data_IF_458110207121
#
_entry.id   IF_458110207121
#
_cell.length_a   1.000
_cell.length_b   1.000
_cell.length_c   1.000
_cell.angle_alpha   90.00
_cell.angle_beta   90.00
_cell.angle_gamma   90.00
#
_symmetry.space_group_name_H-M   'P 1'
#
loop_
_entity.id
_entity.type
_entity.pdbx_description
1 polymer ?
#
# COMPACT_ATOMS: atom_id res chain seq x y z
N UNK A 1 -25.21 -68.04 -50.00
CA UNK A 1 -25.45 -68.98 -49.56
C UNK A 1 -24.82 -69.78 -49.04
N UNK A 2 -24.23 -70.16 -47.30
CA UNK A 2 -24.39 -70.27 -46.86
C UNK A 2 -23.65 -71.52 -46.12
N UNK A 3 -22.67 -71.21 -45.33
CA UNK A 3 -22.01 -72.28 -44.92
C UNK A 3 -22.27 -73.65 -44.24
N UNK A 4 -21.12 -74.13 -43.49
CA UNK A 4 -20.41 -75.03 -42.72
C UNK A 4 -21.64 -76.33 -42.00
N UNK A 5 -20.96 -77.15 -42.10
CA UNK A 5 -20.31 -78.09 -40.62
C UNK A 5 -19.69 -79.42 -40.18
N UNK A 6 -18.38 -78.97 -39.90
CA UNK A 6 -17.67 -80.21 -39.20
C UNK A 6 -16.69 -80.16 -38.05
N UNK A 7 -17.11 -80.32 -37.16
CA UNK A 7 -16.36 -80.08 -35.54
C UNK A 7 -15.15 -80.17 -35.65
N UNK A 8 -14.06 -79.57 -35.13
CA UNK A 8 -13.03 -79.78 -34.04
C UNK A 8 -12.85 -79.10 -32.76
N UNK A 9 -12.25 -79.80 -31.70
CA UNK A 9 -12.62 -79.30 -30.44
C UNK A 9 -11.73 -78.87 -29.69
N UNK A 10 -11.11 -78.18 -29.37
CA UNK A 10 -10.42 -77.07 -28.22
C UNK A 10 -9.30 -77.87 -27.30
N UNK A 11 -8.16 -78.23 -27.68
CA UNK A 11 -7.12 -78.06 -26.40
C UNK A 11 -6.98 -76.97 -25.72
N UNK A 12 -7.44 -76.95 -24.68
CA UNK A 12 -7.70 -75.60 -23.30
C UNK A 12 -6.44 -76.00 -22.28
N UNK A 13 -5.05 -75.23 -22.44
CA UNK A 13 -4.46 -75.21 -21.77
C UNK A 13 -4.59 -73.78 -20.67
N UNK A 14 -5.06 -74.18 -19.75
CA UNK A 14 -5.22 -73.23 -18.26
C UNK A 14 -3.92 -72.57 -17.87
N UNK A 15 -3.94 -70.93 -18.64
CA UNK A 15 -2.71 -70.26 -18.09
C UNK A 15 -3.46 -69.96 -16.64
N UNK A 16 -3.18 -70.56 -15.85
CA UNK A 16 -3.66 -69.75 -14.45
C UNK A 16 -2.81 -68.40 -13.90
N UNK A 17 -3.43 -67.12 -14.13
CA UNK A 17 -2.72 -65.91 -14.05
C UNK A 17 -3.13 -65.77 -12.47
N UNK A 18 -1.81 -65.86 -11.84
CA UNK A 18 -1.88 -65.68 -10.41
C UNK A 18 -2.73 -64.53 -9.86
N UNK A 19 -3.61 -64.71 -9.20
CA UNK A 19 -4.14 -63.84 -8.50
C UNK A 19 -3.82 -62.84 -7.57
N UNK A 20 -3.52 -61.89 -7.75
CA UNK A 20 -2.88 -60.80 -6.79
C UNK A 20 -4.06 -60.33 -5.69
N UNK A 21 -3.78 -60.71 -4.22
CA UNK A 21 -5.07 -60.68 -3.37
C UNK A 21 -4.89 -58.92 -3.13
N UNK A 22 -6.29 -59.03 -2.97
CA UNK A 22 -7.12 -57.39 -2.95
C UNK A 22 -6.39 -56.83 -1.96
N UNK A 23 -5.86 -55.24 -1.98
CA UNK A 23 -5.03 -54.61 -0.78
C UNK A 23 -5.65 -54.49 0.59
N UNK A 24 -5.23 -54.89 1.75
CA UNK A 24 -6.24 -55.35 3.04
C UNK A 24 -6.35 -53.62 3.26
N UNK A 25 -7.83 -53.81 3.51
CA UNK A 25 -8.91 -52.64 4.10
C UNK A 25 -7.71 -51.20 4.77
N UNK A 26 -7.26 -51.65 5.11
CA UNK A 26 -6.62 -49.98 5.93
C UNK A 26 -5.90 -49.28 5.30
N UNK A 27 -5.09 -49.93 4.19
CA UNK A 27 -4.21 -49.29 2.78
C UNK A 27 -5.17 -48.31 2.34
N UNK A 28 -6.69 -48.89 2.24
CA UNK A 28 -7.64 -47.98 1.17
C UNK A 28 -7.86 -46.55 2.15
N UNK A 29 -8.02 -47.20 3.56
CA UNK A 29 -8.70 -46.02 4.72
C UNK A 29 -7.14 -44.94 4.89
N UNK A 30 -5.90 -45.05 4.51
CA UNK A 30 -4.65 -44.60 5.36
C UNK A 30 -4.76 -43.57 3.63
N UNK A 31 -4.69 -44.34 2.02
CA UNK A 31 -4.62 -43.29 1.08
C UNK A 31 -5.86 -42.17 1.23
N UNK A 32 -7.12 -42.73 1.74
CA UNK A 32 -8.20 -41.68 1.45
C UNK A 32 -7.82 -40.36 2.73
N UNK A 33 -7.40 -41.25 4.09
CA UNK A 33 -7.46 -39.90 4.91
C UNK A 33 -5.53 -38.87 4.16
N UNK A 34 -5.12 -39.70 3.66
CA UNK A 34 -4.11 -38.59 3.02
C UNK A 34 -4.78 -37.81 1.88
N UNK A 35 -5.55 -38.00 1.34
CA UNK A 35 -5.60 -37.55 0.28
C UNK A 35 -6.75 -36.73 0.72
N UNK A 36 -7.39 -36.45 1.89
CA UNK A 36 -7.94 -35.42 2.73
C UNK A 36 -7.40 -34.37 3.32
N UNK A 37 -6.32 -34.65 3.89
CA UNK A 37 -5.05 -33.90 4.63
C UNK A 37 -4.37 -32.97 3.22
N UNK A 38 -4.30 -33.93 2.60
CA UNK A 38 -3.25 -33.12 1.64
C UNK A 38 -4.11 -32.39 1.18
N UNK A 39 -5.04 -32.28 0.64
CA UNK A 39 -6.32 -31.41 -0.17
C UNK A 39 -6.62 -29.86 1.01
N UNK A 40 -6.60 -30.26 2.14
CA UNK A 40 -7.08 -29.69 2.68
C UNK A 40 -6.14 -28.13 3.42
N UNK A 41 -4.48 -28.98 3.60
CA UNK A 41 -3.37 -28.04 3.59
C UNK A 41 -2.72 -27.49 2.39
N UNK A 42 -3.25 -27.88 1.04
CA UNK A 42 -3.23 -26.98 -0.44
C UNK A 42 -4.49 -25.90 -0.17
N UNK A 43 -5.38 -26.12 0.26
CA UNK A 43 -6.35 -25.66 0.46
C UNK A 43 -6.00 -24.30 1.38
N UNK A 44 -5.32 -24.87 2.74
CA UNK A 44 -4.93 -24.14 3.87
C UNK A 44 -3.89 -23.19 3.11
N UNK A 45 -2.90 -23.69 2.43
CA UNK A 45 -1.82 -23.07 1.54
C UNK A 45 -1.90 -21.72 1.23
N UNK A 46 -3.24 -22.06 0.38
CA UNK A 46 -3.75 -20.70 -0.58
C UNK A 46 -4.17 -19.84 -0.14
N UNK A 47 -4.81 -19.95 0.90
CA UNK A 47 -5.69 -19.10 1.65
C UNK A 47 -4.75 -18.23 3.10
N UNK A 48 -3.09 -18.57 3.25
CA UNK A 48 -2.54 -18.38 4.24
C UNK A 48 -1.78 -17.66 2.99
N UNK A 49 -1.32 -17.70 1.88
CA UNK A 49 -0.75 -17.06 0.35
C UNK A 49 -1.40 -16.26 0.02
N UNK A 50 -2.28 -15.89 0.63
CA UNK A 50 -3.40 -14.23 0.02
C UNK A 50 -3.01 -12.93 1.33
N UNK A 51 -2.32 -13.40 2.36
CA UNK A 51 -1.93 -12.74 3.41
C UNK A 51 -0.93 -12.08 3.30
N UNK A 52 -0.03 -12.25 2.10
CA UNK A 52 0.74 -11.18 1.91
C UNK A 52 0.64 -10.25 1.70
N UNK A 53 1.10 -9.00 2.84
CA UNK A 53 1.04 -7.63 2.53
C UNK A 53 1.18 -7.03 1.72
N UNK A 54 0.46 -6.81 0.87
CA UNK A 54 0.44 -5.85 0.14
C UNK A 54 0.73 -4.47 -0.01
N UNK A 55 2.21 -4.29 -0.36
CA UNK A 55 2.49 -3.09 -0.15
C UNK A 55 1.68 -1.86 -1.13
N UNK A 56 0.84 -1.88 -0.48
CA UNK A 56 -0.13 -0.60 -0.83
C UNK A 56 0.49 0.40 -0.65
N UNK A 57 0.92 0.35 -2.21
CA UNK A 57 1.56 1.85 -2.89
C UNK A 57 0.65 2.56 -2.25
N UNK A 58 1.25 3.61 -1.31
CA UNK A 58 0.43 4.01 -0.09
C UNK A 58 0.09 6.01 -0.42
N UNK A 59 -0.92 5.88 -1.47
CA UNK A 59 -1.84 6.53 -1.86
C UNK A 59 -1.85 7.59 -0.29
N UNK A 60 -1.55 9.29 -0.06
CA UNK A 60 -1.52 9.67 1.08
C UNK A 60 -3.16 9.41 1.31
N UNK A 61 -3.39 8.99 2.88
CA UNK A 61 -4.75 9.40 3.56
C UNK A 61 -4.74 10.29 3.28
N UNK A 62 -5.18 11.43 2.57
CA UNK A 62 -5.61 12.69 3.07
C UNK A 62 -6.88 13.14 3.49
N UNK A 63 -7.44 13.53 4.66
CA UNK A 63 -8.65 13.28 5.59
C UNK A 63 -8.88 15.02 5.34
N UNK A 64 -10.61 15.49 5.75
CA UNK A 64 -10.88 16.53 5.80
C UNK A 64 -9.35 17.32 7.41
N UNK A 65 -8.75 18.24 7.17
CA UNK A 65 -8.26 18.96 8.58
C UNK A 65 -9.38 18.99 9.31
N UNK A 66 -10.80 19.06 9.35
CA UNK A 66 -11.32 19.29 10.84
C UNK A 66 -12.06 17.97 11.38
N UNK A 67 -11.32 17.23 10.61
CA UNK A 67 -11.21 16.00 11.51
C UNK A 67 -9.98 15.22 12.14
N UNK A 68 -8.82 16.09 11.95
CA UNK A 68 -7.57 15.42 12.45
C UNK A 68 -7.10 16.55 12.99
N UNK A 69 -7.22 17.67 13.14
CA UNK A 69 -6.65 18.68 13.93
C UNK A 69 -7.58 19.88 15.11
N UNK A 70 -7.44 19.80 16.04
CA UNK A 70 -8.07 21.15 16.46
C UNK A 70 -8.47 22.40 16.07
N UNK A 71 -9.48 22.85 16.02
CA UNK A 71 -10.10 24.03 15.90
C UNK A 71 -8.97 24.96 15.43
N UNK A 72 -8.37 25.46 16.81
CA UNK A 72 -7.25 26.59 16.78
C UNK A 72 -6.51 26.24 16.60
N UNK A 73 -5.51 25.09 15.85
CA UNK A 73 -4.87 25.02 14.78
C UNK A 73 -4.98 25.12 13.51
N UNK A 74 -6.37 24.81 13.30
CA UNK A 74 -6.61 25.16 11.66
C UNK A 74 -6.77 26.18 11.41
N UNK A 75 -7.66 26.99 12.37
CA UNK A 75 -7.33 28.55 12.35
C UNK A 75 -5.94 29.51 12.05
N UNK A 76 -4.92 29.01 13.17
CA UNK A 76 -3.78 29.36 12.72
C UNK A 76 -3.21 29.17 11.40
N UNK A 77 -3.55 28.12 10.92
CA UNK A 77 -2.74 27.39 9.56
C UNK A 77 -3.55 28.24 8.53
N UNK A 78 -4.73 28.12 8.64
CA UNK A 78 -5.65 28.99 7.64
C UNK A 78 -5.10 30.44 7.46
N UNK A 79 -5.03 31.17 8.64
CA UNK A 79 -4.86 32.80 8.96
C UNK A 79 -3.38 33.31 7.81
N UNK A 80 -2.53 31.89 8.06
CA UNK A 80 -0.64 32.06 8.10
C UNK A 80 -0.63 32.02 6.57
N UNK A 81 -1.09 31.09 5.78
CA UNK A 81 -1.32 30.60 4.52
C UNK A 81 -2.25 30.89 3.53
N UNK A 82 -3.38 31.42 3.71
CA UNK A 82 -4.06 31.69 2.83
C UNK A 82 -5.30 33.02 3.19
N UNK A 83 -6.19 33.74 2.11
CA UNK A 83 -6.86 34.83 1.95
C UNK A 83 -8.10 34.48 2.20
N UNK A 84 -8.84 32.91 2.03
CA UNK A 84 -9.75 32.71 1.76
C UNK A 84 -10.50 32.48 3.14
N UNK A 85 -11.60 32.60 2.86
CA UNK A 85 -12.85 32.70 4.26
C UNK A 85 -12.91 31.31 4.79
N UNK A 86 -12.81 31.51 6.11
CA UNK A 86 -12.53 30.33 7.26
C UNK A 86 -13.50 29.88 7.15
N UNK A 87 -14.60 29.71 6.53
CA UNK A 87 -15.77 28.49 6.57
C UNK A 87 -15.45 27.49 5.65
N UNK A 88 -15.24 28.53 4.08
CA UNK A 88 -14.43 28.00 2.84
C UNK A 88 -13.54 26.87 3.14
N UNK A 89 -12.20 27.53 3.88
CA UNK A 89 -11.29 26.96 3.82
C UNK A 89 -11.46 25.67 4.57
N UNK A 90 -12.24 25.56 6.12
CA UNK A 90 -12.65 24.73 6.40
C UNK A 90 -12.95 23.59 6.00
N UNK A 91 -13.63 23.81 5.02
CA UNK A 91 -14.54 23.10 4.05
C UNK A 91 -13.69 22.21 3.10
N UNK A 92 -12.84 22.72 2.74
CA UNK A 92 -12.15 22.38 1.47
C UNK A 92 -10.54 21.92 1.89
N UNK A 93 -9.98 22.41 2.94
CA UNK A 93 -8.52 21.80 3.41
C UNK A 93 -8.43 20.24 3.56
N UNK A 94 -7.86 19.40 3.13
CA UNK A 94 -7.13 18.30 3.81
C UNK A 94 -5.72 18.29 4.64
N UNK A 95 -5.91 17.83 5.27
CA UNK A 95 -4.77 16.85 6.17
C UNK A 95 -4.45 16.00 6.02
N UNK A 96 -3.17 15.27 6.40
CA UNK A 96 -2.31 14.35 6.77
C UNK A 96 -1.53 14.03 7.40
N UNK A 97 -1.74 13.20 8.48
CA UNK A 97 -0.52 13.28 10.06
C UNK A 97 0.21 12.34 10.08
N UNK A 98 1.55 12.34 10.20
CA UNK A 98 2.38 11.17 10.54
C UNK A 98 2.87 11.57 12.05
N UNK A 99 2.89 10.24 12.39
CA UNK A 99 3.55 10.04 13.76
C UNK A 99 5.11 10.63 13.74
N UNK A 100 5.49 11.43 15.02
CA UNK A 100 6.68 11.06 15.00
C UNK A 100 6.91 10.88 16.32
N UNK A 101 8.58 11.13 17.13
CA UNK A 101 9.73 10.45 18.14
C UNK A 101 8.46 11.12 19.28
N UNK A 102 8.43 13.09 19.12
CA UNK A 102 8.24 13.97 20.03
C UNK A 102 6.73 14.61 19.37
N UNK A 103 5.71 13.93 19.04
CA UNK A 103 4.29 14.62 18.64
C UNK A 103 3.93 14.12 17.06
N UNK A 104 3.46 14.69 16.74
CA UNK A 104 3.15 14.58 15.11
C UNK A 104 3.80 15.55 14.35
N UNK A 105 3.57 15.14 12.95
CA UNK A 105 3.83 16.01 11.69
C UNK A 105 2.16 16.15 11.11
N UNK A 106 1.95 17.20 10.63
CA UNK A 106 0.69 17.41 9.85
C UNK A 106 0.77 17.63 8.74
N UNK A 107 0.65 17.38 7.48
CA UNK A 107 1.04 18.21 6.31
C UNK A 107 -0.93 18.74 5.94
N UNK A 108 -0.82 20.00 5.77
CA UNK A 108 -1.78 20.62 5.08
C UNK A 108 -1.84 20.59 3.62
N UNK A 109 -2.64 20.22 2.77
CA UNK A 109 -2.68 20.25 1.23
C UNK A 109 -4.11 21.58 0.70
N UNK A 110 -3.27 22.81 0.27
CA UNK A 110 -4.01 23.38 -0.33
C UNK A 110 -4.23 23.34 -2.04
N UNK A 111 -4.16 22.18 -2.57
CA UNK A 111 -4.43 22.15 -3.80
C UNK A 111 -6.13 21.95 -3.88
N UNK A 112 -6.28 23.28 -3.49
CA UNK A 112 -7.80 23.95 -4.34
C UNK A 112 -8.01 24.50 -5.30
N UNK A 113 -8.98 24.49 -5.97
CA UNK A 113 -8.74 25.58 -7.43
C UNK A 113 -8.45 26.52 -7.41
N UNK A 114 -8.57 27.47 -6.02
CA UNK A 114 -8.26 29.03 -5.55
C UNK A 114 -6.98 29.12 -5.36
N UNK A 115 -5.76 28.24 -4.96
CA UNK A 115 -4.55 28.22 -4.36
C UNK A 115 -3.59 27.78 -4.88
N UNK A 116 -3.65 27.07 -6.25
CA UNK A 116 -2.46 26.51 -7.05
C UNK A 116 -2.36 28.16 -7.99
N UNK A 117 -1.31 28.06 -7.89
CA UNK A 117 -0.47 28.84 -9.19
C UNK A 117 0.54 28.29 -10.16
N UNK A 118 1.02 28.68 -11.19
CA UNK A 118 1.69 28.53 -12.15
C UNK A 118 3.10 27.59 -11.83
N UNK A 119 3.25 27.58 -9.92
CA UNK A 119 4.52 26.45 -9.79
C UNK A 119 4.21 25.63 -8.87
N UNK A 120 2.46 25.14 -9.09
CA UNK A 120 2.02 24.46 -8.28
C UNK A 120 1.28 24.37 -7.27
N UNK A 121 0.56 23.86 -6.20
CA UNK A 121 0.07 24.03 -5.37
C UNK A 121 0.84 24.23 -3.95
N UNK A 122 0.33 24.85 -3.07
CA UNK A 122 0.74 24.99 -1.56
C UNK A 122 0.66 23.85 -0.37
N UNK A 123 1.69 23.26 0.08
CA UNK A 123 1.78 22.15 0.72
C UNK A 123 2.68 22.55 2.13
N UNK A 124 1.77 22.83 3.26
CA UNK A 124 2.45 23.61 4.44
C UNK A 124 2.77 21.94 5.76
N UNK A 125 3.45 22.02 6.46
CA UNK A 125 3.67 20.86 7.43
C UNK A 125 3.72 21.72 8.71
N UNK A 126 3.01 21.68 9.87
CA UNK A 126 3.18 21.93 11.22
C UNK A 126 3.12 20.57 12.24
N UNK A 127 4.47 20.93 12.78
CA UNK A 127 4.68 20.00 13.59
C UNK A 127 3.78 20.28 15.46
N UNK A 128 2.99 19.00 15.53
CA UNK A 128 1.95 19.51 16.40
C UNK A 128 2.34 18.80 17.76
N UNK A 129 2.54 19.00 18.59
CA UNK A 129 3.41 18.51 20.41
C UNK A 129 1.66 18.30 21.31
N UNK A 130 1.80 17.74 22.03
CA UNK A 130 0.75 17.95 23.34
C UNK A 130 0.66 19.34 24.07
N UNK A 131 -0.02 19.99 24.57
CA UNK A 131 -0.17 21.21 25.39
C UNK A 131 0.86 21.87 24.71
N UNK A 132 1.45 21.94 22.90
CA UNK A 132 2.82 23.44 22.57
C UNK A 132 1.52 23.90 21.39
N UNK A 133 1.81 24.75 21.29
CA UNK A 133 2.00 25.76 19.85
C UNK A 133 2.10 24.67 18.72
N UNK A 134 1.12 24.83 17.62
CA UNK A 134 1.57 24.20 16.30
C UNK A 134 2.61 25.16 15.82
N UNK A 135 3.64 24.95 15.27
CA UNK A 135 4.90 25.25 14.67
C UNK A 135 5.25 24.86 13.37
N UNK A 136 4.84 25.92 12.35
CA UNK A 136 5.49 25.44 10.92
C UNK A 136 6.49 25.02 10.95
N UNK A 137 7.09 23.66 10.14
CA UNK A 137 8.27 23.02 10.00
C UNK A 137 8.51 22.70 8.69
N UNK A 138 7.63 22.79 7.60
CA UNK A 138 7.56 22.38 6.42
C UNK A 138 6.59 23.51 5.30
N UNK A 139 7.31 23.88 4.24
CA UNK A 139 6.24 24.46 3.51
C UNK A 139 7.26 24.81 1.93
N UNK A 140 6.19 24.46 0.84
CA UNK A 140 6.67 23.99 -0.40
C UNK A 140 5.67 24.51 -1.43
N UNK A 141 5.57 24.61 -2.62
CA UNK A 141 4.94 24.85 -3.57
C UNK A 141 5.30 23.47 -4.71
N UNK A 142 4.36 22.70 -4.58
CA UNK A 142 4.42 21.41 -5.52
C UNK A 142 3.40 21.09 -6.89
N UNK A 143 4.21 20.36 -7.32
CA UNK A 143 3.31 20.00 -8.48
C UNK A 143 2.23 18.40 -8.56
N UNK A 144 1.41 18.45 -7.69
CA UNK A 144 0.37 17.22 -7.89
C UNK A 144 0.08 16.62 -8.72
N UNK A 145 0.35 17.16 -10.14
CA UNK A 145 0.11 16.00 -10.95
C UNK A 145 1.16 15.31 -11.59
N UNK A 146 0.66 13.70 -10.73
CA UNK A 146 1.98 12.84 -11.14
C UNK A 146 1.25 11.66 -11.79
N UNK A 147 2.37 10.71 -12.58
CA UNK A 147 1.44 9.14 -13.19
C UNK A 147 0.43 8.99 -12.32
N UNK A 148 -0.72 8.34 -12.68
CA UNK A 148 -1.27 7.34 -11.73
C UNK A 148 -0.71 6.17 -10.72
N UNK A 149 -1.27 5.92 -9.58
CA UNK A 149 -0.68 5.53 -8.64
C UNK A 149 0.83 5.89 -7.91
N UNK A 150 1.03 6.72 -8.62
CA UNK A 150 2.57 7.67 -7.69
C UNK A 150 1.58 8.66 -6.71
N UNK A 151 2.34 8.07 -5.48
CA UNK A 151 1.38 9.25 -4.52
C UNK A 151 3.32 10.85 -4.30
N UNK A 152 2.10 11.88 -4.45
CA UNK A 152 3.23 13.31 -3.92
C UNK A 152 3.85 13.38 -2.45
N UNK A 153 3.11 12.24 -2.07
CA UNK A 153 4.11 11.95 -0.23
C UNK A 153 4.36 10.96 -0.27
N UNK A 154 5.13 10.42 0.37
CA UNK A 154 5.55 9.66 1.33
C UNK A 154 6.33 9.83 3.03
N UNK A 155 6.30 8.48 3.20
CA UNK A 155 6.94 8.84 4.69
C UNK A 155 8.18 7.92 4.66
N UNK A 156 9.27 9.12 4.10
CA UNK A 156 10.81 8.47 4.14
C UNK A 156 11.10 8.18 5.53
N UNK A 157 12.74 7.74 5.40
CA UNK A 157 13.45 6.58 6.38
C UNK A 157 13.65 7.88 8.16
N UNK A 158 13.36 6.73 8.75
CA UNK A 158 13.26 7.78 10.16
C UNK A 158 14.99 7.65 10.26
N UNK A 159 15.50 8.96 10.57
CA UNK A 159 16.98 9.39 10.71
C UNK A 159 17.33 9.06 12.20
N UNK A 160 15.94 9.03 12.72
CA UNK A 160 16.75 9.04 14.69
C UNK A 160 15.89 10.62 15.12
N UNK A 161 15.26 11.17 14.17
CA UNK A 161 14.88 12.61 14.78
C UNK A 161 13.55 12.68 15.06
N UNK A 162 13.14 13.68 15.53
CA UNK A 162 11.63 13.95 16.13
C UNK A 162 11.13 14.03 15.67
N UNK A 163 10.71 14.03 13.76
CA UNK A 163 9.87 13.67 12.99
C UNK A 163 10.71 12.79 12.22
N UNK A 164 9.50 12.16 10.93
CA UNK A 164 10.34 11.06 10.30
C UNK A 164 10.75 12.00 9.03
N UNK A 165 11.47 11.58 8.03
CA UNK A 165 11.57 12.23 6.23
C UNK A 165 10.23 12.22 5.84
N UNK A 166 10.05 13.35 4.81
CA UNK A 166 9.13 13.10 4.04
C UNK A 166 10.03 12.71 2.54
N UNK A 167 9.48 11.99 1.98
CA UNK A 167 9.30 11.31 0.50
C UNK A 167 8.65 12.02 -0.20
N UNK A 168 9.09 12.91 -1.46
CA UNK A 168 7.73 14.23 -2.02
C UNK A 168 8.65 14.16 -3.82
N UNK A 169 7.45 13.42 -4.45
CA UNK A 169 7.85 12.64 -5.67
C UNK A 169 7.44 13.86 -6.94
N UNK A 170 7.86 14.82 -7.34
CA UNK A 170 7.82 15.80 -8.62
C UNK A 170 8.01 14.97 -10.12
N UNK A 171 7.47 15.57 -10.93
CA UNK A 171 7.67 15.84 -12.73
C UNK A 171 9.19 16.94 -12.58
N UNK A 172 9.87 16.27 -13.52
CA UNK A 172 10.95 16.95 -13.88
C UNK A 172 10.80 16.68 -15.59
N UNK A 173 10.48 17.41 -16.26
CA UNK A 173 10.25 17.37 -17.66
C UNK A 173 9.04 15.80 -17.64
N UNK A 174 9.87 14.40 -18.44
CA UNK A 174 9.16 13.72 -18.30
C UNK A 174 9.49 12.53 -17.64
N UNK A 175 10.39 13.07 -16.58
CA UNK A 175 11.14 11.88 -15.36
C UNK A 175 10.74 12.17 -14.17
N UNK A 176 10.77 11.24 -13.12
CA UNK A 176 9.89 11.07 -12.09
C UNK A 176 10.94 11.81 -11.20
N UNK A 177 11.47 13.17 -9.88
CA UNK A 177 12.77 13.57 -9.24
C UNK A 177 11.85 12.84 -7.88
N UNK A 178 12.11 11.78 -7.12
CA UNK A 178 12.47 11.76 -5.70
C UNK A 178 13.19 13.23 -4.43
N UNK A 179 12.18 13.93 -4.00
CA UNK A 179 13.15 14.90 -2.64
C UNK A 179 12.89 14.36 -1.74
N UNK A 180 14.26 13.16 -1.08
CA UNK A 180 13.90 13.46 0.37
C UNK A 180 13.82 14.67 1.52
N UNK A 181 12.99 15.00 1.90
CA UNK A 181 13.31 16.14 3.04
C UNK A 181 13.32 15.24 4.49
N UNK A 182 14.31 16.24 5.15
CA UNK A 182 14.34 15.42 6.79
C UNK A 182 14.07 16.81 7.65
N UNK A 183 13.84 16.28 9.03
CA UNK A 183 13.62 17.89 9.73
C UNK A 183 15.22 17.59 10.87
N UNK A 184 15.24 18.80 10.51
CA UNK A 184 16.68 19.33 11.10
C UNK A 184 16.82 19.52 13.10
N UNK A 185 15.62 19.48 13.10
CA UNK A 185 15.42 20.26 14.42
C UNK A 185 14.62 21.28 14.75
N UNK A 186 14.77 22.09 13.92
CA UNK A 186 13.74 23.21 13.22
C UNK A 186 13.20 23.14 12.34
N UNK A 187 13.62 22.83 11.19
CA UNK A 187 12.54 22.76 9.69
C UNK A 187 13.19 21.85 8.51
N UNK A 188 12.39 21.04 8.41
CA UNK A 188 12.29 20.45 6.83
C UNK A 188 13.63 21.14 6.00
N UNK A 189 14.45 20.21 5.36
CA UNK A 189 15.55 20.23 4.79
C UNK A 189 15.59 19.35 3.55
N UNK A 190 15.59 19.58 2.40
CA UNK A 190 16.35 18.61 1.29
C UNK A 190 17.53 17.59 1.86
N UNK A 191 17.10 16.53 1.98
CA UNK A 191 18.79 15.73 2.08
C UNK A 191 19.25 14.99 1.21
N UNK A 192 18.58 14.54 0.14
CA UNK A 192 19.35 13.88 -1.31
C UNK A 192 17.72 14.21 -1.74
N UNK A 193 18.33 13.89 -3.35
CA UNK A 193 17.46 14.05 -4.63
C UNK A 193 18.06 13.17 -5.36
N UNK A 194 16.90 12.45 -5.91
CA UNK A 194 17.10 10.96 -6.82
C UNK A 194 16.25 11.25 -8.42
N UNK A 195 17.07 11.45 -9.39
CA UNK A 195 16.55 11.34 -10.68
C UNK A 195 15.77 10.08 -11.27
N UNK A 196 14.89 9.47 -11.25
CA UNK A 196 14.56 7.88 -12.03
C UNK A 196 14.63 8.23 -13.09
N UNK A 197 15.87 7.07 -13.43
CA UNK A 197 16.26 7.11 -15.21
C UNK A 197 15.25 5.89 -16.08
N UNK A 198 14.02 6.11 -16.54
CA UNK A 198 13.55 5.31 -17.25
C UNK A 198 14.49 4.04 -17.47
#
# INVERSE_FOLDING_TARGET
MTDSASNQAPIQQELSTPTIPAPPHWLWQVGYWFRVGFSLFLLLSVLIGMAGCSSSAATVPWQKATAVVPESVLEQVIQANTDLDMTQAKETLLAWTVDGKEGKLTLFNFNTPNLCGALGCLYTGYWLRENQSAVEVFQNYLNPNLPANKPLFQVGENRGQALPCLEVLQMEGNRLRQLNYCFNGDRYQLADSQLFTS
#
